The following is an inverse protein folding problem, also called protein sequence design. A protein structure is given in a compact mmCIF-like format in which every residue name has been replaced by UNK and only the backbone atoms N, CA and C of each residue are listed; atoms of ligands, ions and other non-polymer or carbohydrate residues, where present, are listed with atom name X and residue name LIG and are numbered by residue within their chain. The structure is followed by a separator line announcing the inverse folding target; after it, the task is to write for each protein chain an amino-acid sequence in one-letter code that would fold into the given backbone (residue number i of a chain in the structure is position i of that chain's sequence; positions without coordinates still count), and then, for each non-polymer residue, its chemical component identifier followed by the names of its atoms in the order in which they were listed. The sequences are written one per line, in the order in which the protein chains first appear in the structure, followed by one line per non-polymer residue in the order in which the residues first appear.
data_IF_188137066866
#
_entry.id   IF_188137066866
#
_cell.length_a   1.000
_cell.length_b   1.000
_cell.length_c   1.000
_cell.angle_alpha   90.00
_cell.angle_beta   90.00
_cell.angle_gamma   90.00
#
_symmetry.space_group_name_H-M   'P 1'
#
loop_
_entity.id
_entity.type
_entity.pdbx_description
1 polymer ?
#
# COMPACT_ATOMS: atom_id res chain seq x y z
N UNK A 1 -25.03 -9.61 -23.37
CA UNK A 1 -24.47 -9.10 -22.34
C UNK A 1 -24.30 -7.32 -23.02
N UNK A 2 -24.71 -6.82 -21.60
CA UNK A 2 -24.24 -5.15 -21.90
C UNK A 2 -23.16 -5.13 -20.61
N UNK A 3 -21.76 -4.64 -20.91
CA UNK A 3 -21.03 -4.20 -19.99
C UNK A 3 -21.39 -3.03 -19.45
N UNK A 4 -21.99 -2.67 -18.68
CA UNK A 4 -22.51 -1.39 -18.23
C UNK A 4 -20.87 -0.56 -18.30
N UNK A 5 -19.69 -0.61 -17.34
CA UNK A 5 -18.70 0.32 -17.51
C UNK A 5 -17.51 -0.74 -17.36
N UNK A 6 -16.45 0.01 -17.57
CA UNK A 6 -14.98 -0.74 -17.53
C UNK A 6 -14.73 0.15 -16.94
N UNK A 7 -13.47 -0.15 -15.51
CA UNK A 7 -12.61 0.67 -14.83
C UNK A 7 -11.00 0.27 -14.81
N UNK A 8 -10.52 1.23 -14.80
CA UNK A 8 -8.94 0.61 -15.08
C UNK A 8 -7.91 1.16 -13.36
N UNK A 9 -6.95 0.23 -13.68
CA UNK A 9 -5.90 0.26 -12.16
C UNK A 9 -4.74 0.24 -13.22
N UNK A 10 -3.58 1.61 -13.17
CA UNK A 10 -2.62 1.32 -13.52
C UNK A 10 -1.24 0.64 -13.43
N UNK A 11 -1.13 0.80 -11.61
CA UNK A 11 -0.46 -0.36 -10.97
C UNK A 11 -1.12 -0.54 -9.68
N UNK A 12 -0.92 -2.15 -9.66
CA UNK A 12 -0.50 -3.03 -10.75
C UNK A 12 -1.37 -3.13 -11.79
N UNK A 13 -1.06 -3.10 -13.52
CA UNK A 13 -2.18 -3.18 -14.13
C UNK A 13 -3.10 -3.69 -14.33
N UNK A 14 -4.41 -3.71 -14.44
CA UNK A 14 -5.44 -3.92 -14.08
C UNK A 14 -7.19 -3.47 -14.36
N UNK A 15 -8.15 -4.49 -14.67
CA UNK A 15 -9.01 -3.55 -14.87
C UNK A 15 -10.30 -4.17 -14.63
N UNK A 16 -11.88 -4.17 -13.88
CA UNK A 16 -12.70 -4.36 -13.36
C UNK A 16 -13.63 -3.96 -14.82
N UNK A 17 -14.38 -5.17 -14.98
CA UNK A 17 -16.05 -4.94 -15.72
C UNK A 17 -17.23 -5.19 -14.81
N UNK A 18 -18.15 -3.92 -14.79
CA UNK A 18 -19.38 -4.19 -14.36
C UNK A 18 -20.46 -4.49 -15.27
N UNK A 19 -20.98 -5.58 -15.09
CA UNK A 19 -21.99 -6.47 -16.01
C UNK A 19 -23.27 -6.63 -15.65
N UNK A 20 -24.37 -6.63 -16.43
CA UNK A 20 -25.64 -7.32 -15.95
C UNK A 20 -25.29 -8.75 -16.21
N UNK A 21 -25.92 -9.76 -15.32
CA UNK A 21 -26.38 -11.00 -15.44
C UNK A 21 -27.80 -11.23 -16.08
N UNK A 22 -27.59 -12.39 -17.15
CA UNK A 22 -29.15 -12.62 -17.35
C UNK A 22 -30.50 -12.80 -16.40
N UNK A 23 -30.22 -12.62 -15.15
CA UNK A 23 -31.27 -12.27 -14.02
C UNK A 23 -31.58 -10.90 -13.52
N UNK A 24 -30.77 -9.89 -14.30
CA UNK A 24 -30.94 -8.90 -14.40
C UNK A 24 -29.76 -7.84 -12.86
N UNK A 25 -29.54 -8.88 -12.21
CA UNK A 25 -28.12 -7.99 -11.00
C UNK A 25 -26.91 -8.03 -11.64
N UNK A 26 -26.77 -6.63 -11.06
CA UNK A 26 -25.19 -5.89 -12.01
C UNK A 26 -23.91 -6.80 -10.79
N UNK A 27 -23.17 -7.18 -11.63
CA UNK A 27 -21.86 -7.71 -11.13
C UNK A 27 -20.88 -7.18 -11.73
N UNK A 28 -19.27 -7.20 -10.83
CA UNK A 28 -18.34 -6.77 -11.02
C UNK A 28 -17.28 -7.58 -10.65
N UNK A 29 -16.63 -7.98 -12.27
CA UNK A 29 -15.07 -8.49 -12.01
C UNK A 29 -14.02 -7.95 -12.35
N UNK A 30 -13.13 -8.43 -11.70
CA UNK A 30 -11.63 -7.80 -11.83
C UNK A 30 -10.66 -8.49 -12.47
N UNK A 31 -9.53 -7.94 -12.85
CA UNK A 31 -8.81 -9.07 -13.95
C UNK A 31 -7.44 -8.07 -13.77
N UNK A 32 -6.73 -9.08 -12.79
CA UNK A 32 -5.30 -8.63 -12.56
C UNK A 32 -4.60 -8.77 -14.17
N UNK A 33 -3.63 -7.56 -14.90
CA UNK A 33 -3.00 -7.72 -15.99
C UNK A 33 -1.18 -7.49 -15.69
N UNK A 34 -0.96 -8.33 -14.66
CA UNK A 34 0.86 -8.21 -14.25
C UNK A 34 1.28 -8.52 -14.95
N UNK A 35 1.06 -9.61 -16.28
CA UNK A 35 2.08 -9.67 -17.22
C UNK A 35 1.51 -8.77 -18.31
N UNK A 36 1.14 -7.75 -18.09
CA UNK A 36 0.92 -6.84 -19.38
C UNK A 36 2.16 -5.49 -19.44
N UNK A 37 2.63 -5.64 -20.78
CA UNK A 37 3.68 -5.05 -20.96
C UNK A 37 3.48 -4.06 -22.35
N UNK A 38 4.54 -3.61 -22.54
CA UNK A 38 4.50 -1.98 -23.77
C UNK A 38 4.33 -3.32 -24.56
N UNK A 39 4.68 -4.42 -25.21
CA UNK A 39 4.38 -5.53 -26.42
C UNK A 39 3.21 -5.90 -26.33
N UNK A 40 2.87 -6.66 -25.34
CA UNK A 40 1.63 -7.44 -25.34
C UNK A 40 0.98 -6.95 -25.99
N UNK A 41 0.22 -8.39 -27.16
CA UNK A 41 -0.89 -7.99 -28.28
C UNK A 41 -2.39 -8.18 -27.64
N UNK A 42 -3.06 -6.55 -27.59
CA UNK A 42 -4.48 -6.47 -27.02
C UNK A 42 -5.10 -7.22 -26.99
N UNK A 43 -5.59 -7.73 -28.76
CA UNK A 43 -6.71 -8.34 -29.34
C UNK A 43 -7.03 -9.71 -28.40
N UNK A 44 -6.25 -10.54 -28.81
CA UNK A 44 -6.24 -11.88 -27.62
C UNK A 44 -6.63 -11.63 -26.42
N UNK A 45 -6.02 -11.28 -25.69
CA UNK A 45 -6.66 -10.37 -24.51
C UNK A 45 -7.57 -10.14 -24.09
N UNK A 46 -8.09 -9.08 -25.13
CA UNK A 46 -9.62 -8.54 -25.16
C UNK A 46 -10.46 -9.49 -24.91
N UNK A 47 -10.10 -10.28 -26.14
CA UNK A 47 -10.85 -11.58 -26.40
C UNK A 47 -10.81 -12.56 -25.25
N UNK A 48 -10.04 -12.74 -23.87
CA UNK A 48 -9.76 -13.81 -23.69
C UNK A 48 -10.54 -13.47 -22.39
N UNK A 49 -10.57 -11.86 -22.01
CA UNK A 49 -11.12 -11.15 -20.38
C UNK A 49 -13.29 -11.06 -21.04
N UNK A 50 -13.52 -10.94 -22.37
CA UNK A 50 -14.87 -11.02 -22.62
C UNK A 50 -15.07 -12.46 -22.59
N UNK A 51 -14.56 -13.18 -22.99
CA UNK A 51 -14.65 -14.72 -23.09
C UNK A 51 -15.47 -14.92 -21.24
N UNK A 52 -14.72 -14.94 -20.71
CA UNK A 52 -14.45 -15.25 -19.23
C UNK A 52 -15.76 -14.31 -18.33
N UNK A 53 -15.25 -13.14 -18.54
CA UNK A 53 -17.02 -12.14 -18.55
C UNK A 53 -17.78 -12.61 -19.03
N UNK A 54 -18.32 -13.43 -20.04
CA UNK A 54 -19.50 -14.03 -20.70
C UNK A 54 -19.93 -15.49 -20.27
N UNK A 55 -18.99 -15.87 -19.88
CA UNK A 55 -18.81 -17.43 -18.97
C UNK A 55 -19.66 -17.10 -17.67
N UNK A 56 -19.14 -16.26 -17.09
CA UNK A 56 -19.62 -16.47 -15.65
C UNK A 56 -21.01 -14.88 -15.67
N UNK A 57 -21.50 -14.03 -16.65
CA UNK A 57 -22.53 -14.03 -16.95
C UNK A 57 -23.72 -15.28 -17.02
N UNK A 58 -23.49 -16.46 -17.68
CA UNK A 58 -24.29 -17.33 -17.96
C UNK A 58 -24.30 -18.21 -16.97
N UNK A 59 -23.17 -18.44 -16.02
CA UNK A 59 -23.86 -19.67 -14.80
C UNK A 59 -24.21 -19.01 -13.86
N UNK A 60 -25.03 -20.11 -13.40
CA UNK A 60 -25.79 -19.52 -11.89
C UNK A 60 -25.36 -19.67 -10.83
N UNK A 61 -25.51 -18.79 -10.05
CA UNK A 61 -24.83 -19.17 -8.84
C UNK A 61 -25.38 -19.74 -7.67
N UNK A 62 -24.52 -20.50 -6.65
CA UNK A 62 -24.36 -21.33 -5.75
C UNK A 62 -25.66 -20.80 -4.58
N UNK A 63 -26.42 -21.32 -4.07
CA UNK A 63 -27.03 -20.83 -2.98
C UNK A 63 -26.28 -20.48 -1.96
N UNK A 64 -24.94 -20.00 -1.99
CA UNK A 64 -24.72 -19.47 -0.68
C UNK A 64 -23.93 -18.45 -0.46
N UNK A 65 -23.99 -17.33 -2.12
CA UNK A 65 -23.88 -15.99 -1.78
C UNK A 65 -24.05 -15.15 -1.93
N UNK A 66 -24.94 -14.77 -0.11
CA UNK A 66 -25.82 -14.54 0.24
C UNK A 66 -24.87 -13.24 1.04
N UNK A 67 -24.30 -11.89 0.30
CA UNK A 67 -23.70 -10.62 1.09
C UNK A 67 -22.92 -10.48 0.46
N UNK A 68 -22.82 -10.00 -0.63
CA UNK A 68 -21.79 -8.96 -1.62
C UNK A 68 -22.41 -7.72 -2.27
N UNK A 69 -23.12 -6.72 -1.21
CA UNK A 69 -23.74 -5.46 -2.17
C UNK A 69 -22.46 -4.74 -2.27
N UNK A 70 -22.59 -4.86 -3.66
CA UNK A 70 -21.15 -4.15 -4.50
C UNK A 70 -21.61 -2.58 -4.37
N UNK A 71 -20.60 -2.10 -3.91
CA UNK A 71 -20.46 -0.79 -3.62
C UNK A 71 -20.95 0.06 -5.30
N UNK A 72 -21.34 0.95 -5.18
CA UNK A 72 -21.59 2.13 -6.59
C UNK A 72 -19.81 2.46 -6.88
N UNK A 73 -19.74 2.33 -8.34
CA UNK A 73 -18.54 2.59 -9.27
C UNK A 73 -18.69 4.01 -9.62
N UNK A 74 -17.64 4.56 -9.81
CA UNK A 74 -17.72 6.34 -10.85
C UNK A 74 -18.16 5.81 -12.02
N UNK A 75 -18.18 6.83 -12.81
CA UNK A 75 -18.85 6.86 -14.18
C UNK A 75 -17.85 6.29 -15.21
N UNK A 76 -18.29 5.87 -16.10
CA UNK A 76 -17.98 5.09 -16.80
C UNK A 76 -18.49 5.19 -18.37
N UNK A 77 -17.76 4.75 -20.09
CA UNK A 77 -18.70 4.54 -20.92
C UNK A 77 -19.85 3.36 -20.87
N UNK A 78 -20.67 3.48 -21.44
CA UNK A 78 -22.01 2.94 -21.17
C UNK A 78 -21.95 1.97 -22.69
N UNK A 79 -22.27 0.57 -22.42
CA UNK A 79 -22.24 0.01 -23.70
C UNK A 79 -22.92 -1.20 -24.29
N UNK A 80 -23.64 -1.11 -25.24
CA UNK A 80 -25.12 -1.50 -25.48
C UNK A 80 -25.19 -2.68 -26.23
N UNK A 81 -23.75 -3.50 -26.74
CA UNK A 81 -23.58 -4.67 -27.41
C UNK A 81 -22.56 -5.25 -27.23
N UNK A 82 -22.33 -6.64 -27.69
CA UNK A 82 -21.02 -7.47 -27.46
C UNK A 82 -19.71 -6.76 -28.38
N UNK A 83 -20.27 -6.31 -29.45
CA UNK A 83 -19.05 -5.66 -30.23
C UNK A 83 -18.44 -4.11 -30.02
N UNK A 84 -19.39 -3.57 -29.24
CA UNK A 84 -19.04 -2.37 -28.39
C UNK A 84 -18.63 -2.65 -27.14
N UNK A 85 -18.97 -3.95 -26.57
CA UNK A 85 -18.00 -3.99 -25.00
C UNK A 85 -16.65 -4.15 -25.41
N UNK A 86 -16.81 -5.60 -26.86
CA UNK A 86 -14.78 -5.42 -27.29
C UNK A 86 -13.95 -4.31 -27.48
N UNK A 87 -14.64 -3.52 -28.41
CA UNK A 87 -14.06 -1.93 -28.36
C UNK A 87 -13.39 -1.20 -27.90
N UNK A 88 -14.82 -1.52 -26.10
CA UNK A 88 -14.39 -0.65 -25.19
C UNK A 88 -13.32 -0.87 -24.73
N UNK A 89 -13.22 -2.50 -24.45
CA UNK A 89 -12.20 -3.48 -23.59
C UNK A 89 -11.17 -2.70 -24.53
N UNK A 90 -10.88 -3.14 -26.20
CA UNK A 90 -9.47 -2.54 -26.49
C UNK A 90 -9.01 -1.68 -26.61
N UNK A 91 -10.18 -0.26 -26.14
CA UNK A 91 -9.47 1.27 -26.08
C UNK A 91 -9.02 1.08 -24.44
N UNK A 92 -9.50 0.14 -23.17
CA UNK A 92 -9.00 0.49 -21.84
C UNK A 92 -7.79 0.01 -21.74
N UNK A 93 -7.51 -1.47 -22.42
CA UNK A 93 -6.01 -2.18 -22.63
C UNK A 93 -4.86 -1.11 -23.20
N UNK A 94 -5.87 -0.47 -24.27
CA UNK A 94 -4.61 0.40 -24.89
C UNK A 94 -4.31 1.83 -23.77
N UNK A 95 -5.02 2.15 -23.07
CA UNK A 95 -4.54 3.09 -22.20
C UNK A 95 -4.05 2.83 -21.24
N UNK A 96 -4.24 1.65 -20.43
CA UNK A 96 -3.32 0.90 -19.56
C UNK A 96 -1.95 0.67 -20.49
N UNK A 97 -2.07 0.41 -21.72
CA UNK A 97 -0.71 -0.25 -22.25
C UNK A 97 0.22 1.35 -22.34
N UNK A 98 -0.55 2.47 -22.90
CA UNK A 98 0.03 3.67 -23.08
C UNK A 98 0.83 4.08 -21.96
N UNK A 99 0.09 3.89 -20.89
CA UNK A 99 0.81 4.15 -19.64
C UNK A 99 1.89 3.88 -19.00
N UNK A 100 2.01 2.37 -19.56
CA UNK A 100 3.40 1.63 -19.24
C UNK A 100 4.14 2.25 -20.44
N UNK A 101 4.04 2.35 -21.71
CA UNK A 101 5.29 3.15 -22.72
C UNK A 101 5.58 4.49 -22.10
N UNK A 102 4.63 5.04 -21.07
CA UNK A 102 5.61 6.74 -21.04
C UNK A 102 6.43 6.87 -20.10
N UNK A 103 7.39 7.34 -20.48
CA UNK A 103 9.24 7.35 -20.08
C UNK A 103 8.95 7.49 -18.67
N UNK A 104 9.78 6.23 -17.77
CA UNK A 104 9.67 6.76 -16.44
C UNK A 104 10.42 7.70 -15.68
N UNK A 105 9.29 8.73 -15.36
CA UNK A 105 10.17 9.87 -14.41
C UNK A 105 11.47 9.40 -13.70
N UNK A 106 12.71 9.79 -14.41
CA UNK A 106 14.04 9.24 -13.44
C UNK A 106 14.89 10.72 -12.59
N UNK A 107 14.13 11.66 -13.09
CA UNK A 107 14.99 12.96 -12.20
C UNK A 107 13.53 13.55 -11.29
N UNK A 108 13.95 13.71 -10.50
CA UNK A 108 13.10 15.16 -8.85
C UNK A 108 13.48 16.28 -8.94
N UNK A 109 12.87 17.02 -8.75
CA UNK A 109 13.52 18.48 -8.40
C UNK A 109 12.58 19.08 -6.85
N UNK A 110 13.33 19.37 -6.31
CA UNK A 110 12.65 19.73 -4.72
C UNK A 110 11.45 20.75 -5.29
N UNK A 111 10.45 20.62 -5.09
CA UNK A 111 9.48 21.65 -5.22
C UNK A 111 9.13 21.80 -4.67
N UNK A 112 8.64 21.98 -3.16
CA UNK A 112 8.24 22.26 -2.13
C UNK A 112 8.97 21.80 -0.94
N UNK A 113 9.06 22.45 0.23
CA UNK A 113 9.13 22.57 1.61
C UNK A 113 8.13 22.51 2.15
N UNK A 114 7.51 21.51 3.52
CA UNK A 114 6.77 22.15 4.22
C UNK A 114 7.32 22.19 5.64
N UNK A 115 7.46 23.47 6.42
CA UNK A 115 8.13 23.77 7.40
C UNK A 115 7.27 24.18 8.76
N UNK A 116 6.12 23.54 8.58
CA UNK A 116 4.94 24.54 10.26
C UNK A 116 4.91 23.41 11.20
N UNK A 117 5.80 22.25 11.19
CA UNK A 117 5.89 21.00 12.03
C UNK A 117 6.78 21.45 13.26
N UNK A 118 7.01 21.60 14.45
CA UNK A 118 7.79 21.95 15.43
C UNK A 118 8.81 21.05 15.81
N UNK A 119 7.97 19.80 15.64
CA UNK A 119 9.27 18.60 16.08
C UNK A 119 9.86 18.00 15.19
N UNK A 120 9.93 16.73 15.20
CA UNK A 120 10.59 16.10 14.10
C UNK A 120 9.39 14.84 13.94
N UNK A 121 9.34 14.62 12.22
CA UNK A 121 7.89 14.04 11.67
C UNK A 121 8.51 12.50 11.81
N UNK A 122 7.27 11.67 11.59
CA UNK A 122 7.44 10.07 11.63
C UNK A 122 7.39 9.59 10.48
N UNK A 123 5.69 10.31 10.21
CA UNK A 123 5.77 8.90 8.90
C UNK A 123 4.45 9.96 7.95
N UNK A 124 4.51 9.82 6.73
CA UNK A 124 4.56 10.48 5.42
C UNK A 124 3.75 9.28 4.88
N UNK A 125 2.47 9.82 4.21
CA UNK A 125 2.09 9.41 2.96
C UNK A 125 0.80 10.19 1.95
N UNK A 126 0.95 9.56 0.97
CA UNK A 126 0.01 10.05 -0.38
C UNK A 126 -1.38 10.30 -0.23
N UNK A 127 -2.29 10.61 -0.59
CA UNK A 127 -3.84 9.95 -1.09
C UNK A 127 -3.60 9.77 -1.91
N UNK A 128 -4.71 8.52 -2.31
CA UNK A 128 -4.34 7.77 -3.85
C UNK A 128 -4.45 8.42 -5.08
N UNK A 129 -5.14 10.33 -5.21
CA UNK A 129 -5.00 10.71 -6.25
C UNK A 129 -3.57 11.83 -6.36
N UNK A 130 -3.09 11.44 -5.26
CA UNK A 130 -1.50 12.53 -5.37
C UNK A 130 -1.94 13.89 -5.16
N UNK A 131 -2.57 14.31 -4.84
CA UNK A 131 -3.21 15.70 -4.87
C UNK A 131 -2.59 16.33 -2.88
N UNK A 132 -3.07 15.26 -2.26
CA UNK A 132 -2.82 15.62 -0.56
C UNK A 132 -2.28 14.56 -0.11
N UNK A 133 -1.34 14.65 0.98
CA UNK A 133 -0.60 13.98 1.93
C UNK A 133 -0.79 14.34 3.17
N UNK A 134 -0.41 13.56 3.76
CA UNK A 134 -0.21 13.41 5.30
C UNK A 134 1.12 13.20 6.08
N UNK A 135 1.51 13.45 7.17
CA UNK A 135 2.67 14.35 7.98
C UNK A 135 2.42 14.07 9.27
N UNK A 136 2.85 12.95 9.70
CA UNK A 136 2.52 12.60 11.70
C UNK A 136 3.90 13.30 12.10
N UNK A 137 3.92 13.24 13.40
CA UNK A 137 4.93 14.20 13.92
C UNK A 137 4.57 13.98 15.55
N UNK A 138 5.85 14.38 16.20
CA UNK A 138 6.32 14.04 17.91
C UNK A 138 5.57 15.35 18.36
N UNK A 139 4.80 16.29 17.38
CA UNK A 139 4.62 17.25 18.21
C UNK A 139 2.75 17.22 18.23
N UNK A 140 2.90 16.00 18.35
CA UNK A 140 1.39 15.52 18.64
C UNK A 140 0.10 16.02 17.65
N UNK A 141 0.86 16.27 16.44
CA UNK A 141 -0.38 16.55 15.15
C UNK A 141 -0.10 15.67 14.31
N UNK A 142 -1.23 15.79 13.07
CA UNK A 142 -0.83 15.53 11.75
C UNK A 142 -1.31 16.79 11.03
N UNK A 143 -0.65 16.85 9.53
CA UNK A 143 -0.88 17.76 9.09
C UNK A 143 -1.10 17.36 7.87
N UNK A 144 -2.88 17.99 7.34
CA UNK A 144 -3.21 17.35 5.81
C UNK A 144 -2.43 18.86 4.58
N UNK A 145 -1.87 18.43 3.67
CA UNK A 145 -1.15 19.18 2.76
C UNK A 145 -2.11 18.85 1.44
N UNK A 146 -1.84 19.96 0.91
CA UNK A 146 -2.27 20.06 -0.83
C UNK A 146 -0.50 20.19 -1.44
N UNK A 147 -0.42 18.74 -2.54
CA UNK A 147 0.87 18.83 -2.69
C UNK A 147 1.46 19.67 -3.73
N UNK A 148 0.46 20.21 -4.57
CA UNK A 148 0.81 21.54 -5.71
C UNK A 148 1.02 22.44 -4.68
N UNK A 149 0.97 22.98 -3.88
CA UNK A 149 0.45 24.29 -2.85
C UNK A 149 1.73 24.25 -1.63
N UNK A 150 2.47 23.00 -1.22
CA UNK A 150 2.75 22.46 -0.03
C UNK A 150 1.81 23.35 1.33
N UNK A 151 0.47 23.90 1.10
CA UNK A 151 -0.06 24.68 2.28
C UNK A 151 -0.75 23.86 2.95
N UNK A 152 -1.34 23.50 4.26
CA UNK A 152 -1.64 22.90 4.94
C UNK A 152 -3.16 23.57 4.64
N UNK A 153 -4.18 22.47 4.31
CA UNK A 153 -5.60 22.17 4.39
C UNK A 153 -5.80 22.50 5.85
N UNK A 154 -5.48 21.05 6.44
CA UNK A 154 -6.23 20.81 7.92
C UNK A 154 -4.93 20.79 8.52
N UNK A 155 -5.46 20.95 10.26
CA UNK A 155 -4.21 20.64 11.33
C UNK A 155 -5.08 19.72 12.01
N UNK A 156 -4.61 18.23 12.32
CA UNK A 156 -5.28 17.07 13.11
C UNK A 156 -4.66 17.81 14.42
N UNK A 157 -5.49 18.35 15.44
CA UNK A 157 -5.11 18.42 16.80
C UNK A 157 -5.78 17.59 17.58
N UNK A 158 -5.54 16.96 19.04
CA UNK A 158 -6.46 16.57 19.78
C UNK A 158 -5.57 15.16 20.23
N UNK A 159 -4.10 14.70 20.01
CA UNK A 159 -3.53 13.59 20.44
C UNK A 159 -2.78 14.16 21.63
N UNK A 160 -2.66 13.53 22.66
CA UNK A 160 -1.66 14.02 24.00
C UNK A 160 -0.32 13.72 23.76
N UNK A 161 -0.06 12.55 22.81
CA UNK A 161 1.44 12.19 22.45
C UNK A 161 1.97 12.56 21.01
N UNK A 162 3.14 11.58 20.69
CA UNK A 162 3.34 11.40 19.18
C UNK A 162 2.47 11.15 18.57
N UNK A 163 2.16 11.42 17.22
CA UNK A 163 1.62 10.95 16.35
C UNK A 163 2.46 9.74 15.32
N UNK A 164 2.60 8.76 15.86
CA UNK A 164 3.63 7.77 14.85
C UNK A 164 2.91 7.11 13.70
N UNK A 165 1.94 6.54 13.18
CA UNK A 165 1.35 6.30 11.67
C UNK A 165 -0.18 7.47 11.76
N UNK A 166 0.33 7.40 10.04
CA UNK A 166 -0.63 8.06 9.61
C UNK A 166 -1.17 7.30 8.41
N UNK A 167 -2.92 7.14 7.78
CA UNK A 167 -3.27 7.06 6.96
C UNK A 167 -4.14 7.43 6.44
N UNK A 168 -4.63 7.49 4.60
CA UNK A 168 -5.98 7.52 4.00
C UNK A 168 -6.49 6.49 4.05
N UNK A 169 -8.18 6.32 4.14
CA UNK A 169 -9.00 5.68 3.71
C UNK A 169 -8.61 5.44 1.93
N UNK A 170 -7.93 4.32 1.97
CA UNK A 170 -7.76 4.52 0.06
C UNK A 170 -8.32 2.93 -0.58
N UNK A 171 -9.66 3.31 -0.54
CA UNK A 171 -9.69 2.36 -1.17
C UNK A 171 -9.41 1.49 -2.73
N UNK A 172 -8.77 0.32 -2.80
CA UNK A 172 -7.98 -0.56 -3.82
C UNK A 172 -8.31 -0.16 -5.48
N UNK A 173 -9.93 0.05 -5.25
CA UNK A 173 -10.20 0.18 -6.72
C UNK A 173 -10.67 1.82 -7.16
N UNK A 174 -9.84 2.82 -6.86
CA UNK A 174 -10.39 3.83 -7.06
C UNK A 174 -9.76 4.02 -8.70
N UNK A 175 -10.73 4.26 -9.25
CA UNK A 175 -10.61 4.55 -10.62
C UNK A 175 -9.51 5.81 -10.73
N UNK A 176 -8.80 6.57 -10.67
CA UNK A 176 -7.87 7.62 -11.76
C UNK A 176 -9.22 8.10 -12.19
N UNK A 177 -10.19 9.18 -12.45
CA UNK A 177 -10.78 9.72 -13.63
C UNK A 177 -9.90 11.27 -13.26
N UNK A 178 -8.72 11.32 -14.52
CA UNK A 178 -8.11 12.86 -14.24
C UNK A 178 -9.40 14.03 -14.81
N UNK A 179 -9.11 15.02 -13.92
CA UNK A 179 -9.57 16.12 -13.65
C UNK A 179 -10.11 16.56 -14.88
N UNK A 180 -9.91 16.22 -15.09
CA UNK A 180 -10.29 17.09 -16.79
C UNK A 180 -11.20 16.33 -17.56
N UNK A 181 -11.26 15.72 -17.49
CA UNK A 181 -12.75 14.60 -18.40
C UNK A 181 -14.22 14.77 -17.62
N UNK A 182 -14.41 15.87 -16.59
CA UNK A 182 -15.27 15.25 -15.72
C UNK A 182 -15.89 17.04 -15.73
N UNK A 183 -16.90 17.32 -16.29
CA UNK A 183 -17.68 18.97 -15.81
C UNK A 183 -18.54 18.72 -14.51
N UNK A 184 -18.45 17.69 -14.41
CA UNK A 184 -20.03 16.95 -13.24
C UNK A 184 -18.89 16.97 -11.95
N UNK A 185 -19.43 18.09 -11.11
CA UNK A 185 -18.78 17.82 -9.69
C UNK A 185 -19.45 16.94 -8.78
N UNK A 186 -20.52 16.47 -9.11
CA UNK A 186 -20.69 15.56 -7.77
C UNK A 186 -20.87 13.81 -8.41
N UNK A 187 -20.46 13.51 -9.18
CA UNK A 187 -20.04 12.16 -9.34
C UNK A 187 -19.12 11.51 -8.58
N UNK A 188 -18.02 12.40 -8.01
CA UNK A 188 -16.83 11.69 -8.29
C UNK A 188 -16.27 11.38 -6.13
N UNK A 189 -17.52 12.03 -5.60
CA UNK A 189 -17.30 11.98 -4.11
C UNK A 189 -17.02 10.44 -3.46
N UNK A 190 -17.16 8.90 -4.65
CA UNK A 190 -17.69 7.88 -3.66
C UNK A 190 -15.95 7.70 -3.16
N UNK A 191 -14.83 7.88 -3.85
CA UNK A 191 -13.95 6.59 -3.79
C UNK A 191 -12.82 7.95 -3.41
N UNK A 192 -12.61 8.67 -2.80
CA UNK A 192 -11.87 9.63 -2.31
C UNK A 192 -11.17 9.35 -1.31
N UNK A 193 -10.36 9.43 -0.85
CA UNK A 193 -9.97 9.01 0.68
C UNK A 193 -9.92 10.33 1.80
N UNK A 194 -11.62 9.84 1.81
CA UNK A 194 -12.48 10.57 3.13
C UNK A 194 -12.37 10.55 4.18
N UNK A 195 -11.12 9.73 4.60
CA UNK A 195 -11.33 10.05 6.11
C UNK A 195 -9.68 9.38 6.16
N UNK A 196 -9.24 9.98 7.58
CA UNK A 196 -7.77 9.89 7.80
C UNK A 196 -7.83 8.62 8.74
N UNK A 197 -6.86 8.23 9.34
CA UNK A 197 -6.71 7.20 10.22
C UNK A 197 -4.81 8.16 11.31
N UNK A 198 -5.28 8.03 12.28
CA UNK A 198 -4.31 8.22 13.11
C UNK A 198 -3.77 7.29 14.11
N UNK A 199 -2.51 6.98 14.09
CA UNK A 199 -2.26 6.40 15.34
C UNK A 199 -1.04 6.91 16.41
N UNK A 200 -1.06 6.99 17.46
CA UNK A 200 -0.70 7.91 18.80
C UNK A 200 0.13 7.20 19.69
N UNK A 201 1.12 7.26 20.41
CA UNK A 201 1.55 6.71 21.69
C UNK A 201 0.56 7.21 22.64
N UNK A 202 -0.14 8.01 22.85
CA UNK A 202 -1.21 8.08 23.35
C UNK A 202 -1.93 7.14 23.87
N UNK A 203 -2.08 5.84 23.37
CA UNK A 203 -2.71 4.60 23.25
C UNK A 203 -3.88 4.47 22.39
N UNK A 204 -4.31 5.75 21.64
CA UNK A 204 -5.35 6.09 21.25
C UNK A 204 -5.90 5.97 19.58
N UNK A 205 -6.17 5.65 18.56
CA UNK A 205 -6.14 5.90 17.04
C UNK A 205 -7.72 6.78 16.90
N UNK A 206 -7.23 7.96 16.31
CA UNK A 206 -8.70 8.65 15.89
C UNK A 206 -8.82 8.73 14.00
N UNK A 207 -9.79 9.07 13.91
CA UNK A 207 -10.22 8.84 13.02
C UNK A 207 -11.31 10.21 12.12
N UNK A 208 -10.74 11.06 11.24
CA UNK A 208 -10.41 12.33 11.02
C UNK A 208 -11.57 12.12 9.47
N UNK A 209 -12.25 12.91 9.54
CA UNK A 209 -12.53 13.55 7.99
C UNK A 209 -11.48 14.21 7.37
N UNK A 210 -11.53 13.80 5.64
CA UNK A 210 -10.39 14.39 5.52
C UNK A 210 -10.47 15.33 4.63
N UNK A 211 -11.73 16.01 4.29
CA UNK A 211 -12.57 17.09 3.98
C UNK A 211 -12.57 18.49 4.52
N UNK A 212 -13.08 18.00 6.12
CA UNK A 212 -12.99 19.08 7.08
C UNK A 212 -11.99 19.20 8.37
N UNK A 213 -11.58 18.41 8.41
CA UNK A 213 -10.17 18.03 9.20
C UNK A 213 -10.96 17.60 11.20
N UNK A 214 -12.06 17.57 10.98
CA UNK A 214 -12.62 17.39 12.02
C UNK A 214 -12.66 15.70 12.99
N UNK A 215 -12.17 15.35 13.73
CA UNK A 215 -12.38 14.18 14.28
C UNK A 215 -13.93 13.95 14.40
N UNK A 216 -13.82 12.71 13.74
CA UNK A 216 -15.03 11.81 13.84
C UNK A 216 -15.14 10.42 14.98
N UNK A 217 -13.90 9.52 15.34
CA UNK A 217 -14.34 9.24 16.37
C UNK A 217 -12.86 8.79 16.85
N UNK A 218 -13.03 8.21 18.30
CA UNK A 218 -11.43 7.96 19.13
C UNK A 218 -11.61 6.60 18.88
N UNK A 219 -10.29 5.79 19.01
CA UNK A 219 -10.46 4.34 19.23
C UNK A 219 -9.69 4.01 20.61
N UNK A 220 -10.18 3.41 21.52
CA UNK A 220 -9.75 3.36 22.65
C UNK A 220 -9.86 1.56 22.94
N UNK A 221 -8.68 1.43 23.80
CA UNK A 221 -8.38 -0.13 24.01
C UNK A 221 -6.73 -0.59 24.26
N UNK A 222 -6.46 -0.02 23.81
CA UNK A 222 -5.08 -0.18 23.84
C UNK A 222 -4.47 -0.05 25.24
N UNK A 223 -3.39 -0.18 25.53
CA UNK A 223 -2.96 0.22 27.02
C UNK A 223 -1.13 0.32 26.63
N UNK A 224 -0.96 0.48 25.96
CA UNK A 224 0.27 1.05 25.51
C UNK A 224 0.34 1.67 23.93
N UNK A 225 1.53 2.25 23.95
CA UNK A 225 1.87 3.58 22.43
C UNK A 225 1.29 2.74 21.02
N UNK A 226 0.70 3.31 19.96
CA UNK A 226 0.11 2.34 19.02
C UNK A 226 1.45 2.88 18.30
N UNK A 227 1.96 1.52 17.14
CA UNK A 227 2.68 2.02 16.19
C UNK A 227 2.33 1.65 15.03
N UNK A 228 1.45 1.39 14.57
CA UNK A 228 0.90 0.56 13.23
C UNK A 228 -0.43 0.97 12.88
N UNK A 229 -1.19 1.67 12.04
CA UNK A 229 -2.46 1.55 11.78
C UNK A 229 -3.31 1.54 10.01
N UNK A 230 -3.74 0.61 10.14
CA UNK A 230 -4.75 0.10 8.50
C UNK A 230 -6.01 0.38 8.44
N UNK A 231 -6.57 0.75 7.26
CA UNK A 231 -7.73 1.15 6.82
C UNK A 231 -7.76 -0.64 5.91
N UNK A 232 -9.65 -1.19 5.99
CA UNK A 232 -9.53 -2.17 5.70
C UNK A 232 -9.57 -2.11 3.79
N UNK A 233 -8.75 -2.84 3.22
CA UNK A 233 -8.62 -2.32 2.03
C UNK A 233 -9.67 -2.11 0.84
N UNK A 234 -10.79 -3.34 1.16
CA UNK A 234 -12.04 -3.04 -0.18
C UNK A 234 -13.03 -1.86 0.79
N UNK A 235 -13.43 -1.74 1.75
CA UNK A 235 -14.33 -0.89 1.95
C UNK A 235 -13.89 0.34 3.08
N UNK A 236 -12.87 0.10 3.56
CA UNK A 236 -12.52 0.97 4.58
C UNK A 236 -13.45 1.46 5.48
N UNK A 237 -13.98 0.32 6.30
CA UNK A 237 -14.94 0.49 7.28
C UNK A 237 -14.23 -0.34 8.69
N UNK A 238 -13.40 -1.37 8.21
CA UNK A 238 -12.63 -1.46 9.30
C UNK A 238 -11.13 -0.84 9.62
N UNK A 239 -10.92 -0.60 10.85
CA UNK A 239 -9.25 -0.33 10.91
C UNK A 239 -8.61 -1.28 11.83
N UNK A 240 -7.47 -1.75 11.40
CA UNK A 240 -6.85 -2.21 12.62
C UNK A 240 -5.19 -1.46 12.88
N UNK A 241 -4.75 -1.81 14.07
CA UNK A 241 -4.12 -1.33 15.16
C UNK A 241 -3.27 -2.10 15.25
N UNK A 242 -1.79 -1.70 15.04
CA UNK A 242 -0.91 -2.59 16.19
C UNK A 242 -0.40 -1.73 17.28
N UNK A 243 0.01 -2.35 18.23
CA UNK A 243 0.21 -1.80 20.12
C UNK A 243 1.91 -2.57 20.61
N UNK A 244 2.40 -1.58 21.41
CA UNK A 244 3.08 -1.83 22.49
C UNK A 244 2.74 -3.33 23.50
N UNK A 245 1.13 -3.36 23.54
CA UNK A 245 0.72 -3.98 24.29
C UNK A 245 0.54 -5.55 23.85
N UNK A 246 1.39 -5.80 22.83
CA UNK A 246 1.08 -6.95 22.91
C UNK A 246 0.46 -7.55 22.06
N UNK A 247 -0.72 -6.99 21.50
CA UNK A 247 -1.99 -6.84 20.54
C UNK A 247 -2.54 -6.14 19.38
N UNK A 248 -2.85 -6.95 18.62
CA UNK A 248 -3.52 -5.94 17.53
C UNK A 248 -4.93 -5.62 17.74
N UNK A 249 -5.53 -4.83 17.33
CA UNK A 249 -7.18 -4.83 17.48
C UNK A 249 -7.72 -4.29 16.14
N UNK A 250 -8.76 -4.74 15.91
CA UNK A 250 -9.66 -4.73 15.14
C UNK A 250 -11.03 -3.64 15.27
N UNK A 251 -11.42 -2.60 14.53
CA UNK A 251 -12.69 -1.83 15.12
C UNK A 251 -13.32 -0.86 13.62
N UNK A 252 -14.44 -0.98 14.31
CA UNK A 252 -15.22 -0.27 13.31
C UNK A 252 -15.33 1.42 13.05
N UNK A 253 -15.44 1.48 11.94
CA UNK A 253 -15.45 3.05 11.64
C UNK A 253 -16.00 4.04 12.12
N UNK A 254 -17.42 3.24 12.23
CA UNK A 254 -18.65 4.40 11.56
C UNK A 254 -18.81 3.90 13.56
N UNK A 255 -18.72 2.61 14.14
CA UNK A 255 -19.31 2.93 15.53
C UNK A 255 -18.50 2.89 16.39
N UNK A 256 -17.22 3.64 16.51
CA UNK A 256 -15.94 3.21 17.07
C UNK A 256 -15.79 2.12 17.97
N UNK A 257 -16.84 1.18 17.81
CA UNK A 257 -16.39 -0.08 18.68
C UNK A 257 -15.33 -1.08 18.11
N UNK A 258 -14.79 -1.62 19.13
CA UNK A 258 -14.04 -2.99 18.74
C UNK A 258 -14.70 -4.12 18.17
N UNK A 259 -14.38 -4.43 17.46
CA UNK A 259 -14.70 -5.20 16.78
C UNK A 259 -14.08 -7.32 16.84
N UNK A 260 -12.96 -6.48 17.42
CA UNK A 260 -12.21 -7.81 17.66
C UNK A 260 -10.51 -7.65 18.72
N UNK A 261 -10.24 -8.45 19.49
CA UNK A 261 -8.82 -8.35 19.95
C UNK A 261 -8.09 -9.34 19.37
N UNK A 262 -6.66 -8.91 18.95
CA UNK A 262 -5.70 -10.03 18.51
C UNK A 262 -4.88 -10.62 19.16
N UNK A 263 -4.67 -11.20 20.68
CA UNK A 263 -3.94 -11.43 21.45
C UNK A 263 -3.46 -12.56 21.47
N UNK A 264 -2.00 -12.73 21.03
CA UNK A 264 -1.60 -13.92 20.52
C UNK A 264 0.00 -14.02 20.88
N UNK A 265 0.27 -12.82 20.68
CA UNK A 265 1.70 -12.48 20.90
C UNK A 265 2.42 -12.15 21.91
N UNK A 266 3.87 -12.60 22.43
CA UNK A 266 4.49 -12.99 23.65
C UNK A 266 5.11 -11.26 24.12
N UNK A 267 5.10 -10.39 22.99
CA UNK A 267 5.93 -9.07 22.73
C UNK A 267 4.90 -8.00 22.26
N UNK A 268 5.71 -6.71 22.14
CA UNK A 268 5.03 -5.85 21.27
C UNK A 268 4.71 -5.81 19.58
N UNK A 269 3.32 -5.63 19.69
CA UNK A 269 3.11 -6.09 18.01
C UNK A 269 3.27 -4.29 17.19
N UNK A 270 4.11 -4.72 15.96
CA UNK A 270 5.03 -3.75 15.73
C UNK A 270 4.11 -3.03 13.77
N UNK A 271 3.38 -4.01 13.86
CA UNK A 271 2.90 -3.85 12.21
C UNK A 271 1.77 -4.89 12.22
N UNK A 272 0.68 -3.92 11.47
CA UNK A 272 -0.79 -4.75 11.06
C UNK A 272 -1.41 -4.42 10.01
N UNK A 273 -1.29 -5.33 8.91
CA UNK A 273 -1.29 -5.64 6.90
C UNK A 273 -2.31 -6.22 7.32
N UNK A 274 -3.37 -5.68 6.45
CA UNK A 274 -4.36 -6.49 5.35
C UNK A 274 -3.99 -7.06 4.25
N UNK A 275 -4.17 -8.35 4.08
CA UNK A 275 -3.72 -8.96 3.19
C UNK A 275 -4.86 -8.20 1.71
N UNK A 276 -4.66 -8.26 0.66
CA UNK A 276 -5.36 -7.74 -0.63
C UNK A 276 -7.23 -7.52 -0.72
N UNK A 277 -7.70 -9.08 -0.10
CA UNK A 277 -9.09 -8.60 -0.07
C UNK A 277 -9.62 -8.95 1.42
N UNK A 278 -8.76 -8.24 2.41
CA UNK A 278 -9.37 -7.90 3.51
C UNK A 278 -9.87 -8.99 4.49
N UNK A 279 -9.32 -10.36 3.80
CA UNK A 279 -9.93 -11.46 4.60
C UNK A 279 -8.81 -11.98 5.47
N UNK A 280 -7.56 -10.95 5.46
CA UNK A 280 -6.42 -11.86 6.06
C UNK A 280 -5.62 -10.87 6.93
N UNK A 281 -5.29 -10.31 8.04
CA UNK A 281 -4.69 -9.54 8.89
C UNK A 281 -2.84 -10.16 9.05
N UNK A 282 -2.31 -9.52 8.54
CA UNK A 282 -0.62 -10.15 9.51
C UNK A 282 -0.19 -9.14 10.26
N UNK A 283 0.14 -9.36 11.50
CA UNK A 283 0.72 -8.69 12.70
C UNK A 283 2.20 -9.41 12.45
N UNK A 284 2.92 -8.35 12.70
CA UNK A 284 4.89 -8.88 13.45
C UNK A 284 4.91 -8.10 14.44
N UNK A 285 5.49 -8.98 15.21
CA UNK A 285 6.41 -8.90 16.81
C UNK A 285 7.33 -9.07 17.05
N UNK A 286 7.75 -8.20 17.74
CA UNK A 286 9.33 -8.41 18.81
C UNK A 286 9.42 -9.73 19.63
N UNK A 287 8.53 -10.68 19.62
CA UNK A 287 8.41 -11.66 19.88
C UNK A 287 9.12 -12.72 18.96
N UNK A 288 10.01 -12.14 17.75
CA UNK A 288 10.33 -12.99 16.71
C UNK A 288 9.39 -13.65 15.52
N UNK A 289 8.03 -13.25 15.73
CA UNK A 289 7.25 -13.82 15.09
C UNK A 289 6.02 -13.10 14.65
N UNK A 290 5.61 -13.78 13.45
CA UNK A 290 4.48 -13.09 12.52
C UNK A 290 3.60 -14.04 12.80
N UNK A 291 2.23 -13.29 13.02
CA UNK A 291 0.83 -14.05 13.07
C UNK A 291 -0.23 -13.96 11.49
N UNK A 292 -0.94 -14.95 11.23
CA UNK A 292 -1.88 -14.36 10.58
C UNK A 292 -3.58 -14.74 11.08
N UNK A 293 -4.13 -13.91 10.82
CA UNK A 293 -5.01 -14.00 11.09
C UNK A 293 -6.33 -13.58 10.36
N UNK A 294 -7.13 -14.64 10.31
CA UNK A 294 -8.49 -14.82 9.64
C UNK A 294 -9.88 -14.13 10.13
N UNK A 295 -10.28 -12.93 9.40
CA UNK A 295 -10.91 -11.63 10.17
C UNK A 295 -12.04 -12.06 9.90
N UNK A 296 -12.95 -13.14 9.63
CA UNK A 296 -14.34 -13.58 9.46
C UNK A 296 -14.37 -14.68 10.79
N UNK A 297 -13.43 -15.57 10.92
CA UNK A 297 -13.64 -16.44 11.95
C UNK A 297 -12.84 -15.82 13.02
N UNK A 298 -12.17 -15.25 13.02
CA UNK A 298 -11.45 -13.89 14.50
C UNK A 298 -10.41 -15.06 14.87
N UNK A 299 -9.69 -15.65 14.12
CA UNK A 299 -8.99 -16.63 15.00
C UNK A 299 -7.21 -16.70 14.10
N UNK A 300 -6.30 -16.58 14.92
CA UNK A 300 -4.97 -16.96 14.49
C UNK A 300 -5.20 -18.38 13.68
N UNK A 301 -4.90 -18.17 12.78
CA UNK A 301 -4.69 -19.15 11.33
C UNK A 301 -3.33 -19.74 11.23
N UNK A 302 -1.85 -19.09 11.10
CA UNK A 302 -0.69 -19.54 11.12
C UNK A 302 0.14 -18.70 11.85
N UNK A 303 1.46 -19.11 12.58
CA UNK A 303 2.77 -18.36 13.20
C UNK A 303 3.84 -18.33 12.63
N UNK A 304 4.52 -17.50 12.02
CA UNK A 304 5.43 -17.73 11.16
C UNK A 304 6.76 -17.50 12.31
N UNK A 305 7.28 -18.76 12.58
CA UNK A 305 8.26 -19.05 13.05
C UNK A 305 9.78 -19.08 12.26
N UNK A 306 10.81 -18.47 12.97
CA UNK A 306 11.98 -19.00 12.46
C UNK A 306 13.47 -18.12 12.43
N UNK A 307 13.03 -16.54 12.71
CA UNK A 307 13.42 -15.65 13.14
C UNK A 307 14.13 -15.63 14.45
N UNK A 308 15.56 -15.16 14.61
CA UNK A 308 15.64 -15.33 16.00
C UNK A 308 16.16 -13.92 16.88
N UNK A 309 15.68 -12.76 16.14
CA UNK A 309 15.81 -11.95 16.74
C UNK A 309 14.12 -10.76 16.37
N UNK A 310 13.81 -9.72 16.74
CA UNK A 310 12.72 -8.90 16.37
C UNK A 310 12.14 -8.57 14.91
N UNK A 311 11.21 -8.67 14.77
CA UNK A 311 11.03 -8.61 13.65
C UNK A 311 10.91 -6.71 13.52
N UNK A 312 10.98 -6.32 12.10
CA UNK A 312 11.18 -5.12 11.90
C UNK A 312 10.13 -4.57 10.86
N UNK A 313 9.64 -5.36 10.15
CA UNK A 313 8.45 -5.28 9.36
C UNK A 313 7.64 -6.21 8.93
N UNK A 314 6.40 -6.16 8.29
CA UNK A 314 6.15 -7.33 7.77
C UNK A 314 5.07 -7.22 6.63
N UNK A 315 4.94 -7.49 5.43
CA UNK A 315 4.48 -7.20 4.31
C UNK A 315 3.73 -7.94 3.86
N UNK A 316 2.33 -8.22 2.93
CA UNK A 316 2.12 -9.27 1.92
C UNK A 316 2.04 -8.43 0.31
N UNK A 317 2.74 -9.43 -0.09
CA UNK A 317 2.73 -9.45 -1.67
C UNK A 317 1.33 -8.91 -2.47
N UNK A 318 1.04 -8.27 -3.50
CA UNK A 318 -0.17 -7.61 -3.83
C UNK A 318 -1.21 -9.10 -4.56
N UNK A 319 -1.10 -10.33 -4.88
CA UNK A 319 -1.02 -11.63 -4.94
C UNK A 319 -2.17 -11.84 -3.28
N UNK A 320 -1.26 -11.20 -2.79
CA UNK A 320 -2.09 -11.92 -1.42
C UNK A 320 -1.43 -13.45 -1.11
N UNK A 321 -0.42 -13.72 -1.67
CA UNK A 321 -0.27 -15.50 -1.62
C UNK A 321 1.34 -15.45 -1.09
N UNK A 322 2.30 -14.40 -0.58
CA UNK A 322 3.52 -14.04 -0.36
C UNK A 322 3.70 -12.93 0.81
N UNK A 323 4.48 -13.37 1.81
CA UNK A 323 4.61 -12.28 2.78
C UNK A 323 6.45 -12.60 3.08
N UNK A 324 6.79 -10.94 3.19
CA UNK A 324 8.10 -10.89 3.61
C UNK A 324 8.24 -10.41 5.11
N UNK A 325 9.18 -10.98 5.93
CA UNK A 325 9.18 -10.32 7.06
C UNK A 325 11.14 -9.99 7.07
N UNK A 326 11.20 -9.04 7.88
CA UNK A 326 11.86 -8.04 8.55
C UNK A 326 12.47 -8.40 9.40
N UNK A 327 13.63 -8.87 10.36
CA UNK A 327 14.07 -8.89 11.09
C UNK A 327 15.32 -8.33 11.81
N UNK A 328 15.69 -7.90 12.86
CA UNK A 328 16.67 -7.60 13.48
C UNK A 328 17.89 -8.50 13.21
N UNK A 329 17.84 -9.81 13.04
CA UNK A 329 18.34 -11.00 12.97
C UNK A 329 19.57 -10.86 11.90
N UNK A 330 19.40 -10.19 11.22
CA UNK A 330 20.37 -9.61 9.89
C UNK A 330 19.44 -10.02 8.75
N UNK A 331 18.59 -10.77 8.65
CA UNK A 331 17.77 -11.97 7.34
C UNK A 331 15.80 -11.17 7.47
N UNK A 332 16.13 -11.55 6.12
CA UNK A 332 14.55 -11.18 6.01
C UNK A 332 14.25 -12.65 5.21
N UNK A 333 13.01 -13.14 5.93
CA UNK A 333 12.07 -14.03 4.77
C UNK A 333 10.70 -13.97 4.13
N UNK A 334 10.98 -14.79 3.09
CA UNK A 334 9.86 -14.99 2.54
C UNK A 334 8.76 -16.26 2.74
N UNK A 335 7.31 -16.26 2.90
CA UNK A 335 6.84 -17.57 3.20
C UNK A 335 5.77 -16.83 1.93
N UNK A 336 5.38 -18.13 1.27
CA UNK A 336 3.94 -18.77 0.83
C UNK A 336 2.80 -19.44 1.52
N UNK A 337 1.76 -18.64 1.75
CA UNK A 337 0.41 -18.96 2.53
C UNK A 337 0.12 -20.23 1.89
N UNK A 338 0.40 -20.70 1.29
CA UNK A 338 -0.46 -22.22 0.92
C UNK A 338 0.92 -23.00 1.48
N UNK A 339 1.93 -23.12 1.99
CA UNK A 339 2.99 -23.81 2.65
C UNK A 339 3.59 -23.10 4.05
N UNK A 340 3.02 -23.07 4.77
CA UNK A 340 3.35 -22.51 5.78
C UNK A 340 4.16 -23.00 6.96
N UNK A 341 4.33 -24.38 6.90
CA UNK A 341 5.36 -24.84 7.65
C UNK A 341 6.58 -24.56 7.96
N UNK A 342 7.08 -23.95 6.64
CA UNK A 342 8.38 -23.59 6.63
C UNK A 342 8.86 -22.14 5.88
N UNK A 343 9.33 -21.24 5.87
CA UNK A 343 10.38 -20.12 5.01
C UNK A 343 9.96 -20.90 3.63
N UNK A 344 9.81 -20.07 2.49
CA UNK A 344 9.86 -20.49 1.30
C UNK A 344 11.52 -19.89 0.81
N UNK A 345 11.89 -18.88 1.28
CA UNK A 345 13.42 -18.24 1.27
C UNK A 345 14.05 -17.85 2.51
N UNK A 346 15.07 -17.93 2.51
CA UNK A 346 16.10 -16.83 3.60
C UNK A 346 16.93 -16.66 2.84
N UNK A 347 16.64 -14.93 2.86
CA UNK A 347 17.85 -13.93 2.35
C UNK A 347 18.73 -13.39 3.65
N UNK A 348 19.65 -13.71 3.41
CA UNK A 348 20.86 -13.36 4.38
C UNK A 348 21.95 -13.25 4.09
N UNK A 349 22.25 -11.57 3.50
CA UNK A 349 23.21 -11.25 2.70
C UNK A 349 23.19 -10.07 3.41
N UNK A 350 22.51 -9.59 4.24
CA UNK A 350 22.88 -7.93 5.00
C UNK A 350 23.81 -8.55 6.22
N UNK A 351 24.71 -7.19 6.74
CA UNK A 351 25.64 -7.79 7.40
C UNK A 351 25.39 -6.96 9.00
N UNK A 352 24.18 -6.40 9.03
CA UNK A 352 23.48 -5.92 9.68
C UNK A 352 21.94 -5.78 9.72
N UNK A 353 20.82 -5.19 10.61
CA UNK A 353 19.90 -5.31 10.94
C UNK A 353 18.91 -5.07 9.64
N UNK A 354 17.87 -5.77 9.28
CA UNK A 354 16.85 -5.39 8.35
C UNK A 354 15.91 -4.79 8.83
N UNK A 355 15.76 -3.47 8.68
CA UNK A 355 14.85 -2.25 8.97
C UNK A 355 13.88 -2.25 7.99
N UNK A 356 13.53 -2.06 7.20
CA UNK A 356 12.30 -2.36 6.13
C UNK A 356 12.35 -3.25 5.27
N UNK A 357 11.33 -3.28 4.77
CA UNK A 357 11.13 -4.79 3.62
C UNK A 357 9.64 -3.84 2.67
N UNK A 358 9.97 -4.18 1.29
CA UNK A 358 8.96 -3.71 0.12
C UNK A 358 8.71 -4.56 -0.89
N UNK A 359 7.13 -5.37 -1.11
CA UNK A 359 7.54 -5.61 -2.59
C UNK A 359 6.77 -4.76 -3.88
N UNK A 360 7.18 -5.09 -4.59
CA UNK A 360 7.04 -3.73 -6.28
C UNK A 360 5.32 -4.24 -6.09
N UNK A 361 4.98 -3.01 -6.69
CA UNK A 361 3.61 -3.07 -7.49
C UNK A 361 2.85 -4.57 -7.54
N UNK A 362 3.55 -5.16 -8.77
CA UNK A 362 3.32 -6.55 -9.28
C UNK A 362 3.66 -7.40 -8.74
N UNK A 363 4.13 -8.03 -7.59
CA UNK A 363 4.71 -8.53 -6.62
C UNK A 363 5.82 -9.77 -7.17
N UNK A 364 6.45 -9.02 -7.49
CA UNK A 364 7.83 -9.86 -8.84
C UNK A 364 8.81 -9.81 -7.58
N UNK A 365 8.99 -8.36 -7.36
CA UNK A 365 10.49 -7.98 -6.67
C UNK A 365 10.36 -8.05 -5.46
N UNK A 366 11.28 -7.96 -4.59
CA UNK A 366 11.00 -7.73 -3.24
C UNK A 366 12.17 -6.94 -2.89
N UNK A 367 12.26 -5.98 -2.09
CA UNK A 367 13.25 -4.91 -1.62
C UNK A 367 13.61 -5.37 -0.40
N UNK A 368 14.94 -5.45 0.28
CA UNK A 368 14.96 -5.48 1.35
C UNK A 368 16.20 -4.25 2.16
N UNK A 369 16.20 -3.26 2.47
CA UNK A 369 17.31 -2.18 3.48
C UNK A 369 17.48 -2.63 5.17
N UNK A 370 18.32 -2.13 5.50
CA UNK A 370 19.74 -2.38 6.50
C UNK A 370 20.33 -1.41 6.62
N UNK A 371 20.73 -1.65 8.34
CA UNK A 371 21.50 -0.55 8.94
C UNK A 371 22.86 -0.60 8.40
N UNK A 372 23.34 -1.49 7.15
CA UNK A 372 24.69 -1.72 6.84
C UNK A 372 24.83 -1.25 5.64
N UNK A 373 23.86 0.28 6.18
CA UNK A 373 23.39 1.03 4.91
C UNK A 373 23.67 0.83 3.41
N UNK A 374 22.92 -0.15 3.28
CA UNK A 374 22.72 -0.83 1.75
C UNK A 374 21.22 -1.13 1.55
N UNK A 375 20.75 -1.32 0.58
CA UNK A 375 19.38 -1.85 0.20
C UNK A 375 19.55 -2.86 -0.94
N UNK A 376 18.94 -3.88 -1.19
CA UNK A 376 19.31 -5.03 -2.18
C UNK A 376 17.58 -5.06 -2.46
N UNK A 377 17.69 -5.81 -3.80
CA UNK A 377 16.59 -6.32 -4.38
C UNK A 377 16.71 -7.75 -4.94
N UNK A 378 15.48 -8.42 -4.87
CA UNK A 378 15.44 -9.56 -5.18
C UNK A 378 14.16 -10.23 -5.99
N UNK A 379 14.91 -10.91 -7.22
CA UNK A 379 13.84 -11.34 -7.91
C UNK A 379 13.25 -12.77 -7.66
N UNK A 380 11.76 -12.57 -7.73
CA UNK A 380 10.68 -13.48 -6.83
C UNK A 380 10.43 -14.34 -8.48
N UNK A 381 11.15 -14.98 -9.21
CA UNK A 381 10.74 -15.73 -10.25
C UNK A 381 10.10 -16.85 -9.84
N UNK A 382 9.02 -17.25 -10.45
CA UNK A 382 8.08 -18.59 -10.26
C UNK A 382 8.58 -20.09 -10.17
N UNK A 383 9.79 -19.69 -10.82
CA UNK A 383 10.48 -21.49 -10.80
C UNK A 383 10.85 -22.22 -9.36
N UNK A 384 9.74 -22.57 -8.64
CA UNK A 384 10.12 -23.34 -7.08
C UNK A 384 11.01 -24.26 -7.36
N UNK A 385 12.01 -24.44 -8.30
CA UNK A 385 13.30 -24.97 -8.61
C UNK A 385 14.39 -24.33 -8.32
N UNK A 386 14.51 -23.31 -7.83
CA UNK A 386 15.66 -23.18 -7.25
C UNK A 386 15.80 -22.49 -5.63
N UNK A 387 16.95 -23.27 -4.99
CA UNK A 387 16.45 -22.91 -3.79
C UNK A 387 16.96 -21.94 -2.97
N UNK A 388 17.68 -20.73 -3.87
CA UNK A 388 18.36 -19.44 -3.48
C UNK A 388 17.58 -18.91 -4.07
N UNK A 389 17.34 -17.30 -3.28
CA UNK A 389 16.81 -16.45 -4.63
C UNK A 389 17.64 -15.55 -5.23
N UNK A 390 17.47 -15.27 -6.30
CA UNK A 390 18.47 -14.57 -7.12
C UNK A 390 18.44 -13.09 -6.71
N UNK A 391 19.38 -12.35 -5.90
CA UNK A 391 19.75 -11.05 -6.02
C UNK A 391 19.87 -10.17 -7.41
N UNK A 392 18.83 -9.47 -7.40
CA UNK A 392 19.16 -8.92 -8.77
C UNK A 392 20.24 -7.77 -8.66
N UNK A 393 20.13 -7.01 -7.73
CA UNK A 393 20.85 -5.71 -7.49
C UNK A 393 21.24 -5.35 -6.09
N UNK A 394 22.34 -4.76 -6.14
CA UNK A 394 23.13 -3.98 -4.53
C UNK A 394 22.80 -2.33 -4.81
N UNK A 395 22.28 -1.81 -3.87
CA UNK A 395 22.06 -0.29 -3.78
C UNK A 395 23.09 0.14 -2.72
N UNK A 396 24.63 0.65 -2.98
CA UNK A 396 25.01 0.58 -1.83
C UNK A 396 25.85 1.41 -2.30
N UNK A 397 26.11 2.74 -1.26
CA UNK A 397 26.16 4.17 -1.52
C UNK A 397 25.49 5.13 -0.24
N UNK A 398 24.32 5.02 0.77
CA UNK A 398 24.40 5.71 1.53
C UNK A 398 25.39 5.08 2.58
N UNK A 399 25.96 6.51 3.52
CA UNK A 399 26.66 6.76 4.61
C UNK A 399 26.13 6.02 6.19
N UNK A 400 25.05 5.67 5.89
CA UNK A 400 24.36 5.39 7.16
C UNK A 400 23.13 4.68 7.11
N UNK A 401 22.55 4.40 7.92
CA UNK A 401 21.99 3.48 7.93
C UNK A 401 21.00 3.83 6.94
N UNK A 402 19.71 2.87 6.14
CA UNK A 402 18.82 2.78 5.74
C UNK A 402 17.63 2.36 5.92
N UNK A 403 16.85 3.16 6.95
CA UNK A 403 15.41 3.18 7.19
C UNK A 403 14.07 2.89 6.59
N UNK A 404 14.12 3.14 5.52
CA UNK A 404 12.77 2.88 4.88
C UNK A 404 13.26 2.55 2.98
N UNK A 405 12.37 1.36 2.85
CA UNK A 405 12.79 1.24 0.91
C UNK A 405 11.34 1.80 0.66
N UNK A 406 11.16 1.93 -0.57
CA UNK A 406 9.68 1.60 -1.02
C UNK A 406 9.82 1.65 -2.87
N UNK A 407 9.46 0.94 -3.65
CA UNK A 407 9.39 0.97 -4.70
C UNK A 407 8.52 1.98 -5.63
N UNK A 408 9.17 2.67 -6.83
CA UNK A 408 8.39 3.48 -7.23
C UNK A 408 6.72 2.21 -8.17
N UNK A 409 5.73 3.08 -8.56
CA UNK A 409 4.62 2.23 -8.62
C UNK A 409 4.94 1.35 -9.90
N UNK A 410 5.64 1.53 -11.27
CA UNK A 410 6.33 0.76 -11.98
C UNK A 410 7.16 -0.36 -11.94
N UNK A 411 7.90 -0.62 -10.07
CA UNK A 411 8.98 -1.17 -10.26
C UNK A 411 10.25 -0.81 -10.99
N UNK A 412 10.32 -0.32 -11.53
CA UNK A 412 11.70 -0.14 -12.47
C UNK A 412 12.66 0.61 -11.59
N UNK A 413 12.25 1.82 -10.39
CA UNK A 413 13.03 2.28 -9.37
C UNK A 413 12.83 2.42 -7.75
N UNK A 414 13.39 2.20 -7.11
CA UNK A 414 13.85 1.68 -5.48
C UNK A 414 14.14 3.67 -5.18
N UNK A 415 13.34 3.79 -4.42
CA UNK A 415 13.55 4.96 -2.85
C UNK A 415 13.84 4.38 -1.69
N UNK A 416 14.95 5.02 -1.11
CA UNK A 416 15.68 4.81 -0.26
C UNK A 416 15.66 5.99 0.96
N UNK A 417 15.27 6.09 2.17
CA UNK A 417 15.55 6.87 3.37
C UNK A 417 16.14 6.68 3.99
N UNK A 418 17.39 7.36 4.66
CA UNK A 418 18.62 7.15 5.14
C UNK A 418 18.75 7.95 6.20
N UNK A 419 19.15 7.77 7.50
CA UNK A 419 20.11 8.30 8.65
C UNK A 419 21.28 9.09 7.84
N UNK A 420 21.53 9.38 6.86
CA UNK A 420 22.90 9.89 6.38
C UNK A 420 22.41 11.63 6.01
N UNK A 421 20.96 11.75 6.37
CA UNK A 421 20.16 13.00 5.39
C UNK A 421 19.87 13.27 4.49
N UNK A 422 19.72 12.02 3.59
CA UNK A 422 19.47 11.84 1.81
C UNK A 422 18.13 10.96 1.54
N UNK A 423 17.69 10.92 0.85
CA UNK A 423 16.65 9.87 0.33
C UNK A 423 17.78 9.51 -1.29
N UNK A 424 17.54 9.10 -1.52
CA UNK A 424 17.84 8.26 -3.14
C UNK A 424 17.59 7.30 -3.91
N UNK A 425 17.42 7.68 -5.27
CA UNK A 425 17.23 6.75 -6.35
C UNK A 425 17.79 6.33 -6.97
N UNK A 426 17.46 4.53 -7.51
CA UNK A 426 18.01 3.77 -7.61
C UNK A 426 17.38 2.99 -8.96
N UNK A 427 18.36 2.25 -10.18
CA UNK A 427 17.22 1.90 -11.15
C UNK A 427 17.42 0.21 -10.35
N UNK A 428 15.93 -0.01 -10.21
CA UNK A 428 16.29 -1.30 -9.85
C UNK A 428 16.56 -2.41 -10.56
N UNK A 429 16.94 -2.66 -11.94
CA UNK A 429 17.87 -3.99 -12.70
C UNK A 429 19.06 -3.57 -11.93
N UNK A 430 19.94 -2.54 -11.82
CA UNK A 430 21.08 -2.12 -12.19
C UNK A 430 21.92 -1.94 -10.82
N UNK A 431 20.89 -1.08 -10.03
CA UNK A 431 21.68 -1.33 -8.51
C UNK A 431 22.13 0.64 -8.52
N UNK A 432 22.14 1.06 -9.81
CA UNK A 432 22.93 2.62 -9.97
C UNK A 432 21.94 3.46 -9.26
N UNK A 433 22.75 4.35 -8.72
CA UNK A 433 22.21 5.72 -8.02
C UNK A 433 21.60 6.70 -9.17
N UNK A 434 20.06 6.77 -9.52
CA UNK A 434 20.12 7.33 -10.44
C UNK A 434 20.00 9.18 -9.97
N UNK A 435 19.49 9.70 -8.94
CA UNK A 435 19.98 10.80 -7.84
C UNK A 435 19.66 10.80 -7.01
N UNK A 436 20.54 11.55 -6.18
CA UNK A 436 20.49 11.67 -4.48
C UNK A 436 19.38 13.00 -4.33
N UNK A 437 18.44 12.98 -3.67
CA UNK A 437 18.06 13.94 -2.98
C UNK A 437 18.09 14.16 -1.70
N UNK A 438 19.04 15.63 -1.65
CA UNK A 438 19.81 15.99 -0.64
C UNK A 438 19.48 17.50 -0.27
N UNK A 439 19.23 17.93 0.76
CA UNK A 439 18.64 19.10 1.41
C UNK A 439 17.92 19.01 2.83
N UNK A 440 17.77 17.71 3.01
CA UNK A 440 17.41 17.60 4.73
C UNK A 440 18.99 18.06 5.50
N UNK A 441 18.38 18.30 6.39
CA UNK A 441 19.57 18.83 7.38
C UNK A 441 20.02 17.92 8.67
N UNK A 442 18.85 16.52 8.79
CA UNK A 442 18.98 15.72 9.34
C UNK A 442 18.62 14.09 8.93
N UNK A 443 18.11 13.24 9.33
CA UNK A 443 18.16 11.47 9.16
C UNK A 443 16.40 12.07 8.59
N UNK A 444 16.41 11.04 7.85
CA UNK A 444 15.55 10.72 6.87
C UNK A 444 14.69 9.54 7.05
N UNK A 445 13.52 9.74 8.36
CA UNK A 445 12.69 8.13 8.58
C UNK A 445 12.15 7.90 7.96
N UNK A 446 11.26 8.66 6.74
CA UNK A 446 10.04 8.00 5.97
C UNK A 446 10.18 8.78 4.40
N UNK A 447 9.69 8.17 3.54
CA UNK A 447 9.52 8.05 2.17
C UNK A 447 8.60 7.92 1.42
N UNK A 448 7.69 8.10 0.24
CA UNK A 448 6.56 7.93 -0.07
C UNK A 448 6.86 8.45 -1.41
N UNK A 449 6.25 7.38 -2.36
CA UNK A 449 5.88 7.92 -3.99
C UNK A 449 4.41 7.88 -3.89
N UNK A 450 4.00 8.87 -5.15
CA UNK A 450 2.36 9.10 -5.50
C UNK A 450 2.10 8.18 -6.07
N UNK A 451 1.15 7.54 -5.93
CA UNK A 451 0.40 6.34 -6.70
C UNK A 451 0.95 6.51 -8.09
N UNK A 452 0.78 7.81 -9.10
CA UNK A 452 0.90 8.04 -10.40
C UNK A 452 2.81 7.77 -10.51
N UNK A 453 3.60 7.68 -9.81
CA UNK A 453 5.09 7.79 -9.76
C UNK A 453 5.56 9.28 -10.42
N UNK A 454 5.15 10.63 -9.93
CA UNK A 454 5.04 11.81 -10.72
C UNK A 454 5.99 12.34 -9.48
N UNK A 455 5.64 12.15 -8.35
CA UNK A 455 5.91 13.03 -6.55
C UNK A 455 6.52 12.18 -6.34
N UNK A 456 7.11 12.63 -5.01
CA UNK A 456 7.91 11.95 -4.32
C UNK A 456 7.60 12.59 -3.05
N UNK A 457 7.53 12.08 -1.45
CA UNK A 457 7.56 12.89 -0.24
C UNK A 457 8.96 12.23 0.46
N UNK A 458 9.53 13.30 1.34
CA UNK A 458 10.54 12.50 2.51
C UNK A 458 10.07 13.10 3.26
N UNK A 459 10.53 12.71 5.09
CA UNK A 459 10.12 13.13 6.13
C UNK A 459 11.48 13.17 6.83
N UNK A 460 11.94 14.25 7.94
CA UNK A 460 13.38 14.00 8.65
C UNK A 460 12.92 14.47 10.01
N UNK A 461 13.78 14.07 10.61
CA UNK A 461 14.02 14.28 12.07
C UNK A 461 14.39 15.65 12.00
N UNK A 462 14.95 16.64 10.64
CA UNK A 462 14.61 18.48 10.96
C UNK A 462 13.53 19.11 10.84
N UNK A 463 12.39 18.32 10.85
CA UNK A 463 11.02 19.26 11.16
C UNK A 463 10.01 19.24 9.95
N UNK A 464 10.62 18.87 8.76
CA UNK A 464 10.66 19.04 7.76
C UNK A 464 9.77 18.14 6.65
N UNK A 465 9.09 18.12 5.84
CA UNK A 465 8.45 17.08 5.20
C UNK A 465 8.94 18.20 3.28
N UNK A 466 9.85 17.20 2.36
CA UNK A 466 9.77 18.02 1.52
C UNK A 466 9.01 17.13 0.23
N UNK A 467 8.91 17.92 -0.98
CA UNK A 467 7.73 17.47 -1.94
C UNK A 467 9.24 17.54 -3.47
N UNK A 468 9.06 16.57 -3.64
CA UNK A 468 9.81 16.32 -5.12
C UNK A 468 9.04 15.97 -6.26
N UNK A 469 9.26 16.81 -7.07
CA UNK A 469 8.64 16.57 -8.58
C UNK A 469 9.69 16.88 -10.06
#
# INVERSE_FOLDING_TARGET
MSANKIFLRYYPPGLAINYRTAKGSDRVRHFDLLDLDAKTNIEPLADKILLQTLAEAEEEPSEDDHDQASPCLPASVSVSSSQNTFSALKLALGKLQQKLREPIKKKFYQHKCHTSHILPLTNVCFDRSGERCLTGSYDRTCHVIDTQTAEVEHILTGHDNVVFSVGFNTPRWXVLVPRXLTGLHSALSIYCSDKIVTGSFDCTAKVWSASSGQCLCTLFGHTAELVATEFHPLHGKAIATASMDGTARIYDVETAHELQQLAHHGAEVIAARYNRDGQMLLTGSFDHTAAIWDTRTKSCCHRLRGHSAELSNCVWNFSGLLIATGSLDHTARLWDIRRLDQELHLVSKHSDEVLDVAFDAAGRLLATCSSDCTARVWALDGSAASEQLEMLSLMAGHSDEVSKVCFSPSGCMLLTASADNTARLWLTESGHCSQVLAGHEAEVFSCAYSYAGDAILTASKDNTCRFWR
#
